data_IF_239328580705
#
_entry.id   IF_239328580705
#
_cell.length_a   1.000
_cell.length_b   1.000
_cell.length_c   1.000
_cell.angle_alpha   90.00
_cell.angle_beta   90.00
_cell.angle_gamma   90.00
#
_symmetry.space_group_name_H-M   'P 1'
#
loop_
_entity.id
_entity.type
_entity.pdbx_description
1 polymer ?
#
# COMPACT_ATOMS: atom_id res chain seq x y z
N UNK A 1 -5.15 -12.50 11.20
CA UNK A 1 -4.36 -12.32 12.32
C UNK A 1 -2.58 -12.93 12.33
N UNK A 2 -2.59 -14.41 11.47
CA UNK A 2 -1.78 -15.28 11.32
C UNK A 2 -0.39 -14.25 10.28
N UNK A 3 -1.09 -13.94 9.43
CA UNK A 3 -0.37 -13.22 7.89
C UNK A 3 0.51 -11.98 8.52
N UNK A 4 -0.71 -11.37 9.05
CA UNK A 4 -0.80 -9.58 9.66
C UNK A 4 0.40 -10.00 10.57
N UNK A 5 0.48 -10.58 11.56
CA UNK A 5 1.47 -11.25 13.12
C UNK A 5 2.60 -10.91 11.97
N UNK A 6 2.84 -12.03 11.21
CA UNK A 6 4.04 -12.67 10.37
C UNK A 6 4.44 -10.92 9.71
N UNK A 7 3.78 -10.77 8.69
CA UNK A 7 4.65 -9.94 8.20
C UNK A 7 4.86 -8.54 8.97
N UNK A 8 4.36 -8.53 10.17
CA UNK A 8 4.48 -7.03 11.35
C UNK A 8 6.09 -7.79 12.05
N UNK A 9 6.19 -8.86 12.65
CA UNK A 9 7.01 -9.50 12.72
C UNK A 9 8.74 -9.70 12.01
N UNK A 10 7.81 -10.37 10.47
CA UNK A 10 9.42 -10.00 9.77
C UNK A 10 9.73 -8.81 9.39
N UNK A 11 8.98 -7.61 8.70
CA UNK A 11 9.69 -5.84 9.02
C UNK A 11 10.26 -5.57 10.28
N UNK A 12 10.13 -6.24 11.27
CA UNK A 12 10.42 -5.85 12.60
C UNK A 12 12.15 -6.50 12.64
N UNK A 13 12.15 -7.55 12.34
CA UNK A 13 13.45 -8.17 12.42
C UNK A 13 14.47 -7.65 10.87
N UNK A 14 13.70 -7.84 9.73
CA UNK A 14 13.90 -6.80 8.66
C UNK A 14 15.23 -5.52 9.24
N UNK A 15 14.11 -4.76 10.13
CA UNK A 15 15.19 -3.66 10.66
C UNK A 15 15.96 -3.43 11.27
N UNK A 16 15.54 -4.77 12.36
CA UNK A 16 17.31 -5.14 13.18
C UNK A 16 18.74 -5.71 12.01
N UNK A 17 17.77 -6.38 11.18
CA UNK A 17 18.83 -7.09 10.31
C UNK A 17 19.95 -5.74 9.45
N UNK A 18 19.33 -4.94 9.15
CA UNK A 18 19.90 -3.65 8.56
C UNK A 18 20.56 -3.14 9.01
N UNK A 19 20.75 -3.24 10.99
CA UNK A 19 21.72 -2.94 12.06
C UNK A 19 22.75 -3.54 11.61
N UNK A 20 23.64 -3.90 10.44
CA UNK A 20 24.69 -4.62 10.52
C UNK A 20 25.57 -5.10 11.69
N UNK A 21 26.19 -6.58 11.91
CA UNK A 21 26.73 -6.76 13.12
C UNK A 21 26.59 -6.70 14.36
N UNK A 22 25.22 -6.08 14.22
CA UNK A 22 24.91 -6.51 15.61
C UNK A 22 23.86 -7.27 16.26
N UNK A 23 23.30 -7.84 15.52
CA UNK A 23 22.42 -9.48 15.99
C UNK A 23 22.93 -10.58 14.80
N UNK A 24 23.05 -11.45 15.51
CA UNK A 24 23.16 -13.26 14.62
C UNK A 24 21.83 -13.69 13.94
N UNK A 25 22.04 -14.11 12.46
CA UNK A 25 20.48 -14.53 12.05
C UNK A 25 19.79 -15.58 13.46
N UNK A 26 20.83 -16.17 14.09
CA UNK A 26 19.76 -17.07 14.89
C UNK A 26 19.33 -16.18 15.75
N UNK A 27 19.81 -15.03 16.34
CA UNK A 27 18.86 -14.02 17.52
C UNK A 27 18.27 -13.79 16.95
N UNK A 28 18.32 -13.46 15.55
CA UNK A 28 16.90 -12.95 14.50
C UNK A 28 15.54 -13.46 14.63
N UNK A 29 16.47 -15.07 14.13
CA UNK A 29 15.10 -16.26 14.07
C UNK A 29 14.07 -16.43 15.06
N UNK A 30 14.94 -16.16 16.68
CA UNK A 30 14.59 -16.60 17.56
C UNK A 30 13.94 -15.03 17.84
N UNK A 31 14.37 -14.18 17.55
CA UNK A 31 13.38 -13.36 18.46
C UNK A 31 11.96 -12.96 17.47
N UNK A 32 12.05 -12.95 16.16
CA UNK A 32 10.79 -13.66 14.94
C UNK A 32 9.46 -14.45 15.57
N UNK A 33 10.25 -15.47 16.08
CA UNK A 33 9.60 -16.47 16.75
C UNK A 33 8.69 -16.22 18.27
N UNK A 34 9.46 -15.93 18.90
CA UNK A 34 9.21 -14.59 20.36
C UNK A 34 7.90 -13.99 20.29
N UNK A 35 8.60 -13.06 19.23
CA UNK A 35 7.23 -11.93 18.89
C UNK A 35 6.10 -12.59 18.01
N UNK A 36 6.35 -13.07 17.49
CA UNK A 36 4.82 -14.14 16.91
C UNK A 36 4.25 -14.49 18.27
N UNK A 37 4.43 -15.20 18.92
CA UNK A 37 4.06 -16.05 19.80
C UNK A 37 3.43 -14.50 20.49
N UNK A 38 4.30 -14.21 21.60
CA UNK A 38 3.84 -12.86 22.59
C UNK A 38 2.37 -11.65 21.21
N UNK A 39 2.45 -11.70 21.07
CA UNK A 39 1.61 -10.77 19.51
C UNK A 39 0.20 -11.47 19.92
N UNK A 40 0.14 -13.04 19.22
CA UNK A 40 -0.59 -13.88 19.22
C UNK A 40 -1.29 -13.93 20.69
N UNK A 41 -0.50 -14.03 21.57
CA UNK A 41 -0.83 -14.42 22.71
C UNK A 41 -1.98 -12.93 23.31
N UNK A 42 -1.41 -11.51 23.26
CA UNK A 42 -1.86 -10.15 23.53
C UNK A 42 -2.84 -10.43 22.81
N UNK A 43 -2.92 -10.52 21.68
CA UNK A 43 -4.21 -10.36 20.71
C UNK A 43 -5.33 -10.90 20.57
N UNK A 44 -5.59 -11.86 20.70
CA UNK A 44 -6.24 -13.28 21.08
C UNK A 44 -7.76 -12.38 21.33
N UNK A 45 -8.04 -12.05 22.66
CA UNK A 45 -9.37 -11.50 22.76
C UNK A 45 -9.53 -9.96 22.28
N UNK A 46 -8.55 -9.72 21.78
CA UNK A 46 -8.84 -7.81 21.18
C UNK A 46 -8.68 -7.94 19.75
N UNK A 47 -8.97 -8.75 18.81
CA UNK A 47 -9.00 -9.35 17.12
C UNK A 47 -10.58 -9.44 17.12
N UNK A 48 -11.30 -8.30 16.12
CA UNK A 48 -12.79 -8.31 15.80
C UNK A 48 -12.39 -7.99 14.11
N UNK A 49 -12.25 -9.14 13.76
CA UNK A 49 -12.27 -8.85 11.87
C UNK A 49 -13.35 -8.24 11.32
N UNK A 50 -14.60 -8.31 12.18
CA UNK A 50 -15.77 -7.08 11.29
C UNK A 50 -15.88 -5.30 11.75
N UNK A 51 -14.43 -5.44 12.21
CA UNK A 51 -14.81 -3.83 13.12
C UNK A 51 -12.96 -3.98 12.97
N UNK A 52 -12.37 -3.91 11.88
CA UNK A 52 -10.78 -4.00 12.33
C UNK A 52 -9.94 -3.04 12.95
N UNK A 53 -10.73 -1.62 12.89
CA UNK A 53 -10.43 -0.54 13.62
C UNK A 53 -10.65 -0.63 15.27
N UNK A 54 -11.93 -1.21 15.65
CA UNK A 54 -11.90 -1.50 17.34
C UNK A 54 -10.57 -2.40 17.71
N UNK A 55 -10.06 -1.87 18.93
CA UNK A 55 -8.96 -2.53 19.31
C UNK A 55 -7.54 -2.11 18.96
N UNK A 56 -7.08 -1.49 17.41
CA UNK A 56 -6.48 -0.42 16.77
C UNK A 56 -5.18 -0.45 17.70
N UNK A 57 -5.81 1.19 18.95
CA UNK A 57 -4.80 1.04 19.57
C UNK A 57 -3.73 0.63 20.51
N UNK A 58 -4.73 -0.87 21.14
CA UNK A 58 -4.29 -1.54 22.11
C UNK A 58 -3.09 -2.58 21.16
N UNK A 59 -3.49 -2.87 20.09
CA UNK A 59 -2.60 -3.84 19.25
C UNK A 59 -1.76 -3.04 18.39
N UNK A 60 -1.41 -1.73 18.87
CA UNK A 60 -0.13 -0.76 17.76
C UNK A 60 0.90 -0.73 18.82
N UNK A 61 2.03 -1.32 18.02
CA UNK A 61 3.65 -1.22 18.54
C UNK A 61 3.82 0.24 18.43
N UNK A 62 4.14 0.93 19.48
CA UNK A 62 4.99 2.11 19.50
C UNK A 62 6.25 2.25 20.32
N UNK A 63 7.13 2.96 19.68
CA UNK A 63 8.80 3.09 20.41
C UNK A 63 8.67 4.68 19.84
N UNK A 64 8.74 5.40 20.90
CA UNK A 64 9.00 7.06 21.00
C UNK A 64 9.23 7.21 22.37
N UNK A 65 10.69 7.68 22.82
CA UNK A 65 11.43 7.86 23.88
C UNK A 65 11.40 6.17 24.98
N UNK A 66 10.36 5.67 24.38
CA UNK A 66 10.38 4.24 25.64
C UNK A 66 10.56 2.98 24.30
N UNK A 67 10.88 1.56 24.70
CA UNK A 67 10.67 0.59 24.14
C UNK A 67 9.29 0.00 24.38
N UNK A 68 8.30 -0.42 23.20
CA UNK A 68 7.31 -1.09 23.30
C UNK A 68 7.36 -2.47 24.31
N UNK A 69 6.29 -2.42 25.21
CA UNK A 69 6.70 -3.84 25.92
C UNK A 69 6.51 -4.89 25.38
N UNK A 70 5.76 -4.72 24.37
CA UNK A 70 5.30 -5.84 23.20
C UNK A 70 7.04 -6.40 22.91
N UNK A 71 7.64 -5.54 22.29
CA UNK A 71 9.05 -5.73 21.69
C UNK A 71 10.13 -6.02 22.93
N UNK A 72 9.97 -5.21 23.48
CA UNK A 72 10.95 -5.54 25.38
C UNK A 72 10.91 -6.60 25.97
N UNK A 73 9.46 -7.46 25.88
CA UNK A 73 9.09 -8.87 26.31
C UNK A 73 9.35 -9.89 25.51
N UNK A 74 9.43 -9.84 23.95
CA UNK A 74 9.75 -11.14 23.15
C UNK A 74 11.03 -10.83 22.80
N UNK A 75 12.16 -9.73 23.00
CA UNK A 75 13.39 -9.73 23.35
C UNK A 75 14.10 -10.17 24.75
N UNK A 76 13.38 -10.10 25.87
CA UNK A 76 14.05 -10.69 27.51
C UNK A 76 13.81 -12.27 26.99
N UNK A 77 12.78 -12.93 26.52
CA UNK A 77 12.49 -14.33 26.31
C UNK A 77 13.61 -14.98 25.95
N UNK A 78 14.73 -14.25 24.76
CA UNK A 78 15.82 -14.73 24.07
C UNK A 78 17.23 -14.02 24.42
N UNK A 79 16.90 -13.64 25.35
CA UNK A 79 18.06 -12.92 26.33
C UNK A 79 18.54 -11.46 25.03
N UNK A 80 17.87 -10.58 24.97
CA UNK A 80 18.36 -9.63 23.97
C UNK A 80 17.94 -8.40 25.18
N UNK A 81 18.31 -7.37 25.31
CA UNK A 81 18.65 -6.94 26.58
C UNK A 81 17.68 -5.39 25.84
N UNK A 82 16.40 -4.47 25.82
CA UNK A 82 15.85 -3.59 25.79
C UNK A 82 16.38 -2.43 25.41
N UNK A 83 17.08 -2.06 26.16
CA UNK A 83 18.78 -1.24 25.88
C UNK A 83 18.58 -1.22 24.27
N UNK A 84 19.84 -2.56 24.54
CA UNK A 84 19.89 -3.00 22.80
C UNK A 84 18.68 -2.88 21.79
N UNK A 85 18.24 -3.48 22.03
CA UNK A 85 16.78 -3.52 20.81
C UNK A 85 16.05 -1.93 21.04
N UNK A 86 16.27 -1.10 21.78
CA UNK A 86 16.06 0.18 21.67
C UNK A 86 16.99 1.20 20.87
N UNK A 87 18.67 0.80 21.41
CA UNK A 87 19.38 1.65 20.20
C UNK A 87 19.54 1.07 18.50
N UNK A 88 18.89 -0.72 18.30
CA UNK A 88 18.74 -0.80 16.88
C UNK A 88 17.66 -0.22 16.07
N UNK A 89 16.35 -0.43 16.82
CA UNK A 89 15.24 0.50 15.99
C UNK A 89 15.41 1.60 15.73
N UNK A 90 14.90 2.63 14.93
CA UNK A 90 14.55 3.95 15.23
C UNK A 90 14.13 4.30 16.06
N UNK A 91 14.49 5.82 16.24
CA UNK A 91 13.70 6.44 17.42
C UNK A 91 12.20 6.48 17.64
N UNK A 92 11.65 6.65 16.78
CA UNK A 92 10.49 6.65 16.47
C UNK A 92 9.40 5.85 15.34
N UNK A 93 8.58 4.89 15.81
CA UNK A 93 8.47 3.70 15.10
C UNK A 93 6.85 4.08 15.38
N UNK A 94 5.47 3.48 14.88
CA UNK A 94 4.71 3.19 15.08
C UNK A 94 3.98 1.99 13.79
N UNK A 95 3.18 0.97 14.46
CA UNK A 95 2.98 -0.09 13.75
C UNK A 95 1.48 -0.36 13.97
N UNK A 96 0.72 -0.24 13.31
CA UNK A 96 -0.69 -0.63 13.39
C UNK A 96 -0.77 -2.48 12.81
N UNK A 97 -1.32 -2.91 13.93
CA UNK A 97 -1.53 -4.60 13.39
C UNK A 97 -3.47 -4.94 13.56
N UNK A 98 -3.45 -4.92 12.19
CA UNK A 98 -5.26 -4.22 12.58
C UNK A 98 -5.72 -5.83 11.36
N UNK A 99 -7.15 -6.29 11.38
CA UNK A 99 -7.14 -7.74 10.70
C UNK A 99 -7.27 -6.69 9.14
N UNK A 100 -7.09 -7.83 8.58
CA UNK A 100 -6.87 -7.38 6.68
C UNK A 100 -5.23 -6.28 6.27
N UNK A 101 -4.69 -5.38 7.71
CA UNK A 101 -4.24 -4.59 7.07
C UNK A 101 -2.77 -4.27 8.25
N UNK A 102 -1.41 -4.04 7.97
CA UNK A 102 -0.47 -3.50 8.20
C UNK A 102 -0.21 -2.69 8.07
N UNK A 103 0.08 -1.43 8.90
CA UNK A 103 0.82 -0.70 8.66
C UNK A 103 1.40 0.16 9.56
N UNK A 104 2.91 1.51 9.35
CA UNK A 104 3.71 1.96 9.93
C UNK A 104 4.10 3.02 9.71
N UNK A 105 4.42 3.97 10.38
CA UNK A 105 4.87 5.31 10.24
C UNK A 105 6.42 5.41 10.75
N UNK A 106 7.72 5.79 10.55
CA UNK A 106 8.68 5.90 10.89
C UNK A 106 8.81 7.48 10.76
N UNK A 107 9.29 8.22 12.10
CA UNK A 107 9.29 9.44 12.16
C UNK A 107 7.59 10.37 12.82
N UNK A 108 7.92 10.96 13.64
CA UNK A 108 6.49 11.88 14.05
C UNK A 108 5.72 12.02 13.13
N UNK A 109 6.56 13.05 11.93
CA UNK A 109 5.93 13.58 10.57
C UNK A 109 6.16 12.54 9.45
N UNK A 110 6.13 11.32 9.53
CA UNK A 110 6.59 10.31 8.60
C UNK A 110 5.45 10.05 7.80
N UNK A 111 5.31 9.30 6.47
CA UNK A 111 3.79 9.08 6.04
C UNK A 111 3.97 7.57 6.55
N UNK A 112 2.32 7.59 6.25
CA UNK A 112 1.56 6.39 6.42
C UNK A 112 2.34 5.16 5.25
N UNK A 113 2.96 4.14 5.98
CA UNK A 113 2.77 2.92 4.78
C UNK A 113 2.39 1.73 4.89
N UNK A 114 1.76 1.14 3.89
CA UNK A 114 1.37 -0.20 4.16
C UNK A 114 1.95 -1.41 4.21
N UNK A 115 1.99 -2.10 4.39
CA UNK A 115 3.43 -3.15 4.66
C UNK A 115 2.53 -4.30 3.97
N UNK A 116 1.29 -4.62 4.58
CA UNK A 116 0.39 -6.08 4.39
C UNK A 116 -0.86 -5.43 4.32
N UNK A 117 -1.85 -5.59 3.16
CA UNK A 117 -3.15 -5.43 2.97
C UNK A 117 -3.74 -6.89 2.25
N UNK A 118 -4.73 -6.96 3.32
CA UNK A 118 -5.57 -8.31 2.35
C UNK A 118 -6.06 -8.12 1.39
N UNK A 119 -5.75 -8.11 -0.12
CA UNK A 119 -6.89 -8.69 -0.98
C UNK A 119 -7.82 -9.59 -0.95
N UNK A 120 -8.92 -9.02 -0.72
CA UNK A 120 -10.01 -10.00 -1.33
C UNK A 120 -9.71 -10.42 -2.49
N UNK A 121 -9.84 -11.93 -3.02
CA UNK A 121 -10.22 -11.92 -4.80
C UNK A 121 -11.45 -11.51 -4.56
N UNK A 122 -11.50 -9.84 -5.59
CA UNK A 122 -12.61 -9.70 -5.81
C UNK A 122 -13.48 -10.76 -6.18
N UNK A 123 -14.86 -11.03 -6.14
CA UNK A 123 -15.74 -11.87 -6.26
C UNK A 123 -15.58 -11.79 -7.63
N UNK A 124 -15.30 -12.64 -8.29
CA UNK A 124 -15.39 -12.75 -10.16
C UNK A 124 -17.16 -12.68 -10.15
N UNK A 125 -16.94 -11.21 -10.74
CA UNK A 125 -18.16 -10.97 -11.54
C UNK A 125 -18.39 -11.67 -12.13
N UNK A 126 -19.03 -12.46 -12.28
CA UNK A 126 -20.39 -13.10 -13.50
C UNK A 126 -20.05 -12.37 -14.51
N UNK A 127 -19.44 -13.06 -15.58
CA UNK A 127 -18.98 -12.12 -16.56
C UNK A 127 -20.47 -11.30 -17.33
N UNK A 128 -20.86 -10.30 -16.96
CA UNK A 128 -21.72 -9.48 -17.32
C UNK A 128 -21.48 -8.08 -17.57
N UNK A 129 -20.60 -7.72 -16.89
CA UNK A 129 -20.10 -6.02 -16.93
C UNK A 129 -19.22 -5.63 -18.35
N UNK A 130 -18.65 -6.58 -19.18
CA UNK A 130 -17.82 -6.91 -20.67
C UNK A 130 -18.88 -5.85 -21.45
N UNK A 131 -19.87 -6.10 -21.54
CA UNK A 131 -21.04 -4.87 -22.61
C UNK A 131 -21.28 -3.73 -22.35
N UNK A 132 -20.46 -3.03 -21.55
CA UNK A 132 -20.50 -1.30 -21.21
C UNK A 132 -19.80 -0.93 -21.43
N UNK A 133 -18.91 -0.96 -21.51
CA UNK A 133 -17.45 -0.56 -21.73
C UNK A 133 -17.05 -0.45 -23.01
N UNK A 134 -17.53 -1.22 -24.04
CA UNK A 134 -17.06 -1.45 -25.32
C UNK A 134 -18.21 -0.53 -26.33
N UNK A 135 -19.05 -0.02 -25.64
CA UNK A 135 -20.18 0.98 -25.91
C UNK A 135 -19.68 1.96 -25.98
N UNK A 136 -18.94 2.65 -24.88
CA UNK A 136 -18.97 4.07 -24.79
C UNK A 136 -17.40 4.15 -25.05
N UNK A 137 -16.62 3.27 -25.62
CA UNK A 137 -15.70 3.98 -26.14
C UNK A 137 -16.10 3.45 -27.73
N UNK A 138 -16.73 2.93 -28.54
CA UNK A 138 -17.37 3.47 -29.69
C UNK A 138 -18.16 4.49 -30.03
N UNK A 139 -19.09 5.16 -29.29
CA UNK A 139 -19.93 6.51 -28.83
C UNK A 139 -18.36 7.50 -29.33
N UNK A 140 -17.37 7.37 -28.57
CA UNK A 140 -16.88 8.47 -28.24
C UNK A 140 -15.32 8.52 -30.05
N UNK A 141 -15.29 7.30 -30.30
CA UNK A 141 -14.40 7.30 -31.93
C UNK A 141 -15.59 8.00 -32.79
N UNK A 142 -16.97 7.41 -32.96
CA UNK A 142 -17.87 7.41 -33.98
C UNK A 142 -17.53 9.23 -33.59
N UNK A 143 -18.01 10.16 -32.62
CA UNK A 143 -17.80 11.47 -31.93
C UNK A 143 -16.90 12.37 -33.03
N UNK A 144 -15.69 11.51 -32.87
CA UNK A 144 -14.48 12.03 -33.02
C UNK A 144 -13.93 11.85 -34.85
N UNK A 145 -14.96 11.53 -35.44
CA UNK A 145 -14.60 10.72 -36.60
C UNK A 145 -15.66 11.71 -37.02
N UNK A 146 -16.67 12.00 -36.49
CA UNK A 146 -17.88 13.00 -37.27
C UNK A 146 -17.28 14.29 -37.13
N UNK A 147 -16.13 14.35 -35.90
CA UNK A 147 -15.49 16.07 -35.91
C UNK A 147 -14.29 15.77 -36.75
N UNK A 148 -13.91 15.07 -37.34
CA UNK A 148 -12.10 15.13 -38.12
C UNK A 148 -13.44 15.33 -39.44
N UNK A 149 -14.31 14.62 -39.97
CA UNK A 149 -15.23 14.10 -41.18
C UNK A 149 -15.41 15.50 -41.20
N UNK A 150 -16.26 16.43 -40.42
CA UNK A 150 -16.53 17.55 -40.69
C UNK A 150 -15.49 18.88 -41.04
N UNK A 151 -13.94 18.59 -39.99
CA UNK A 151 -12.89 19.65 -40.44
C UNK A 151 -12.72 19.66 -41.98
N UNK A 152 -12.81 18.11 -42.39
CA UNK A 152 -11.51 18.03 -43.52
C UNK A 152 -13.16 18.66 -44.65
N UNK A 153 -14.05 18.54 -44.27
CA UNK A 153 -15.34 19.33 -45.18
C UNK A 153 -15.28 20.68 -45.41
N UNK A 154 -14.78 21.54 -44.45
CA UNK A 154 -14.76 22.97 -43.99
C UNK A 154 -12.77 23.00 -44.71
N UNK A 155 -12.30 22.41 -44.60
CA UNK A 155 -11.09 22.70 -45.29
C UNK A 155 -10.95 22.40 -46.81
N UNK A 156 -11.61 21.67 -47.79
CA UNK A 156 -12.20 20.96 -48.78
C UNK A 156 -12.90 22.52 -49.24
N UNK A 157 -13.58 23.07 -48.38
CA UNK A 157 -14.74 23.89 -49.36
C UNK A 157 -13.80 25.25 -49.33
N UNK A 158 -12.89 26.11 -48.65
CA UNK A 158 -12.17 26.89 -48.31
C UNK A 158 -10.48 26.47 -49.78
N UNK A 159 -10.08 25.43 -49.82
CA UNK A 159 -9.61 25.00 -51.04
C UNK A 159 -10.21 25.59 -52.05
N UNK A 160 -11.61 24.68 -52.41
CA UNK A 160 -12.24 25.34 -53.59
C UNK A 160 -12.55 26.39 -53.86
N UNK A 161 -13.10 27.51 -53.12
CA UNK A 161 -12.66 28.98 -52.88
C UNK A 161 -11.79 29.32 -53.02
N UNK A 162 -10.41 29.11 -52.93
CA UNK A 162 -9.02 29.84 -53.19
C UNK A 162 -8.27 29.86 -54.60
N UNK A 163 -9.38 28.50 -55.04
CA UNK A 163 -8.62 28.46 -56.58
C UNK A 163 -9.24 28.85 -57.25
N UNK A 164 -10.72 29.41 -57.24
CA UNK A 164 -11.74 30.38 -58.07
C UNK A 164 -11.36 31.79 -57.92
N UNK A 165 -10.33 32.49 -56.92
CA UNK A 165 -9.78 33.51 -56.97
C UNK A 165 -8.30 33.76 -57.41
N UNK A 166 -7.56 32.91 -57.94
CA UNK A 166 -6.66 32.82 -58.50
C UNK A 166 -6.44 32.81 -60.02
N UNK A 167 -7.87 32.36 -60.23
CA UNK A 167 -7.84 32.34 -62.52
C UNK A 167 -8.23 33.45 -62.64
N UNK A 168 -8.71 34.31 -61.60
CA UNK A 168 -9.25 35.85 -62.27
C UNK A 168 -7.98 36.94 -62.47
N UNK A 169 -6.74 37.06 -61.79
CA UNK A 169 -5.97 37.55 -61.37
C UNK A 169 -4.71 37.42 -62.41
N UNK A 170 -5.05 36.63 -63.68
CA UNK A 170 -4.17 36.40 -64.81
C UNK A 170 -4.24 36.18 -66.30
N UNK A 171 -5.82 37.66 -66.57
CA UNK A 171 -5.57 37.74 -68.00
C UNK A 171 -5.85 39.21 -67.86
#
# INVERSE_FOLDING_TARGET
MRLEIVSAADFLVHLLRLQTGQLSERQLEMFKSSLTEVLRHRYRDHWFPDRPNRGSGYRCIRINGKMDPVIAQAGANVGLLPTVLHSLFPSELTMWIDPSEVSYRIGENGSICVLYERTEPEPEESHQHQHQHQHHQQQQQQQQQQFESCKDSLLLEHSQFSEQIAAFVSS
#
